data_IF_475754369303
#
_entry.id   IF_475754369303
#
_cell.length_a   1.000
_cell.length_b   1.000
_cell.length_c   1.000
_cell.angle_alpha   90.00
_cell.angle_beta   90.00
_cell.angle_gamma   90.00
#
_symmetry.space_group_name_H-M   'P 1'
#
loop_
_entity.id
_entity.type
_entity.pdbx_description
1 polymer ?
#
# COMPACT_ATOMS: atom_id res chain seq x y z
N UNK A 1 -23.38 -11.13 21.53
CA UNK A 1 -24.08 -10.29 20.94
C UNK A 1 -22.14 -10.22 20.30
N UNK A 2 -21.74 -10.76 19.53
CA UNK A 2 -20.23 -10.29 19.00
C UNK A 2 -20.16 -10.00 18.35
N UNK A 3 -19.26 -8.76 18.34
CA UNK A 3 -18.76 -7.73 17.34
C UNK A 3 -18.20 -8.38 16.13
N UNK A 4 -18.08 -7.59 15.19
CA UNK A 4 -17.30 -8.40 13.54
C UNK A 4 -15.79 -8.06 13.91
N UNK A 5 -15.58 -9.38 14.47
CA UNK A 5 -14.13 -8.64 13.92
C UNK A 5 -13.55 -8.51 12.50
N UNK A 6 -12.74 -7.16 12.74
CA UNK A 6 -12.51 -6.82 11.12
C UNK A 6 -11.85 -7.74 10.72
N UNK A 7 -12.01 -7.62 9.05
CA UNK A 7 -11.40 -8.79 8.39
C UNK A 7 -9.96 -8.35 8.18
N UNK A 8 -8.88 -8.82 8.58
CA UNK A 8 -7.01 -8.55 8.75
C UNK A 8 -7.24 -9.29 7.15
N UNK A 9 -6.75 -8.02 6.62
CA UNK A 9 -5.53 -7.95 5.36
C UNK A 9 -4.42 -8.61 6.39
N UNK A 10 -3.85 -9.85 5.76
CA UNK A 10 -2.67 -10.36 6.46
C UNK A 10 -1.63 -9.75 6.04
N UNK A 11 -1.03 -9.10 5.78
CA UNK A 11 0.30 -8.96 4.97
C UNK A 11 0.52 -6.94 4.89
N UNK A 12 0.89 -6.67 6.44
CA UNK A 12 1.73 -5.81 6.73
C UNK A 12 2.99 -6.49 7.80
N UNK A 13 3.74 -7.34 7.37
CA UNK A 13 5.11 -7.63 7.92
C UNK A 13 6.39 -6.64 7.40
N UNK A 14 6.06 -6.26 7.81
CA UNK A 14 7.23 -5.04 7.64
C UNK A 14 8.20 -5.06 9.39
N UNK A 15 9.42 -5.58 10.02
CA UNK A 15 10.15 -5.35 10.71
C UNK A 15 10.81 -4.22 10.32
N UNK A 16 10.05 -3.21 11.03
CA UNK A 16 11.03 -1.69 11.71
C UNK A 16 11.40 -2.01 12.59
N UNK A 17 12.43 -2.24 13.14
CA UNK A 17 13.51 -2.65 14.23
C UNK A 17 12.70 -2.39 15.55
N UNK A 18 12.11 -1.94 15.78
CA UNK A 18 11.45 -0.78 17.20
C UNK A 18 10.04 -0.52 16.76
N UNK A 19 9.24 -0.76 15.60
CA UNK A 19 7.99 -0.08 15.67
C UNK A 19 6.73 -1.35 15.64
N UNK A 20 5.78 -1.06 16.51
CA UNK A 20 4.55 -1.88 16.78
C UNK A 20 3.65 -1.09 15.74
N UNK A 21 4.21 -0.82 14.84
CA UNK A 21 2.82 -0.02 13.55
C UNK A 21 2.55 -1.43 12.65
N UNK A 22 0.87 -1.05 12.51
CA UNK A 22 0.27 -1.93 10.75
C UNK A 22 -0.02 -0.85 9.77
N UNK A 23 0.40 -1.02 9.07
CA UNK A 23 -0.49 -0.23 7.95
C UNK A 23 -1.55 -1.43 6.70
N UNK A 24 -2.71 -0.76 6.39
CA UNK A 24 -3.60 -1.53 5.96
C UNK A 24 -4.34 -0.37 5.23
N UNK A 25 -4.58 -1.33 3.99
CA UNK A 25 -5.75 -0.59 2.72
C UNK A 25 -7.16 -1.32 3.13
N UNK A 26 -8.02 -0.57 2.24
CA UNK A 26 -9.38 -0.79 2.45
C UNK A 26 -9.72 -0.51 0.92
N UNK A 27 -10.43 -1.35 0.01
CA UNK A 27 -10.43 -1.46 -1.39
C UNK A 27 -12.56 -0.44 -1.69
N UNK A 28 -12.61 -0.51 -0.36
CA UNK A 28 -14.20 -0.26 -0.57
C UNK A 28 -14.61 1.51 -0.23
N UNK A 29 -13.32 2.09 0.36
CA UNK A 29 -13.54 3.20 0.78
C UNK A 29 -13.36 4.25 -0.47
N UNK A 30 -12.71 3.85 -1.50
CA UNK A 30 -12.36 4.47 -2.87
C UNK A 30 -13.67 4.16 -4.06
N UNK A 31 -14.28 2.62 -3.79
CA UNK A 31 -15.20 2.07 -4.28
C UNK A 31 -16.16 3.05 -4.08
N UNK A 32 -16.84 2.97 -2.90
CA UNK A 32 -18.16 3.54 -1.85
C UNK A 32 -17.83 4.95 -1.78
N UNK A 33 -16.70 5.85 -2.72
CA UNK A 33 -16.80 7.26 -2.75
C UNK A 33 -16.81 8.03 -1.00
N UNK A 34 -15.41 6.90 -0.19
CA UNK A 34 -15.57 7.56 0.82
C UNK A 34 -14.48 8.43 1.58
N UNK A 35 -13.30 7.92 1.32
CA UNK A 35 -12.26 8.40 0.90
C UNK A 35 -11.18 8.70 -0.74
N UNK A 36 -11.88 9.55 -1.05
CA UNK A 36 -11.26 9.95 -2.31
C UNK A 36 -9.96 11.16 -1.94
N UNK A 37 -8.70 10.56 -2.05
CA UNK A 37 -7.75 9.95 -3.16
C UNK A 37 -7.71 8.33 -1.86
N UNK A 38 -6.89 7.82 -2.62
CA UNK A 38 -6.02 6.02 -1.93
C UNK A 38 -5.70 6.38 -0.45
N UNK A 39 -6.48 5.27 0.45
CA UNK A 39 -6.34 6.08 1.95
C UNK A 39 -5.83 4.64 2.36
N UNK A 40 -3.96 4.87 3.07
CA UNK A 40 -3.83 3.82 3.97
C UNK A 40 -3.88 4.47 5.59
N UNK A 41 -4.55 2.76 6.19
CA UNK A 41 -4.45 3.49 7.76
C UNK A 41 -3.22 2.92 8.27
N UNK A 42 -2.45 3.44 9.27
CA UNK A 42 -1.36 3.05 10.04
C UNK A 42 -1.94 2.82 11.39
N UNK A 43 -2.01 1.52 11.95
CA UNK A 43 -2.10 1.17 13.44
C UNK A 43 -0.63 1.53 14.39
N UNK A 44 -1.12 2.05 15.58
CA UNK A 44 -0.31 1.39 16.85
C UNK A 44 -0.87 -0.10 17.06
N UNK A 45 0.49 -0.93 17.33
CA UNK A 45 -0.34 -2.03 17.53
C UNK A 45 0.33 -2.69 18.81
N UNK A 46 1.43 -1.61 19.79
CA UNK A 46 1.66 -2.21 20.96
C UNK A 46 1.07 -2.74 21.61
N UNK A 47 0.42 -2.64 21.79
CA UNK A 47 -1.05 -3.51 22.67
C UNK A 47 -1.97 -4.32 21.52
N UNK A 48 -1.76 -5.79 21.35
CA UNK A 48 -2.91 -6.07 20.14
C UNK A 48 -4.14 -6.41 20.57
N UNK A 49 -4.20 -6.00 21.98
CA UNK A 49 -5.62 -6.28 22.63
C UNK A 49 -6.15 -5.17 22.40
N UNK A 50 -5.29 -4.07 21.92
CA UNK A 50 -6.12 -2.35 21.96
C UNK A 50 -5.19 -1.51 20.76
N UNK A 51 -5.63 -2.38 19.69
CA UNK A 51 -4.92 -1.43 18.59
C UNK A 51 -5.56 0.17 18.32
N UNK A 52 -4.76 1.00 18.21
CA UNK A 52 -5.48 2.57 17.77
C UNK A 52 -4.68 2.46 16.69
N UNK A 53 -5.54 3.72 15.88
CA UNK A 53 -5.61 4.29 14.67
C UNK A 53 -4.79 5.69 15.22
N UNK A 54 -3.00 5.36 14.55
CA UNK A 54 -1.99 6.32 14.55
C UNK A 54 -2.22 7.62 13.52
N UNK A 55 -2.24 6.86 12.58
CA UNK A 55 -2.71 8.19 11.12
C UNK A 55 -3.25 7.48 10.31
N UNK A 56 -3.81 8.20 9.26
CA UNK A 56 -4.01 7.95 7.78
C UNK A 56 -3.14 8.85 6.43
N UNK A 57 -2.97 7.98 6.18
CA UNK A 57 -2.06 8.76 4.54
C UNK A 57 -3.28 8.37 3.33
N UNK A 58 -2.87 9.89 3.52
CA UNK A 58 -3.58 9.82 1.57
C UNK A 58 -2.54 10.09 0.23
N UNK A 59 -2.85 9.14 -0.53
CA UNK A 59 -2.36 9.00 -1.62
C UNK A 59 -2.00 10.41 -2.81
N UNK A 60 -2.05 10.12 -3.78
CA UNK A 60 -1.86 11.55 -4.75
C UNK A 60 -2.96 11.77 -5.89
N UNK A 61 -3.54 10.06 -5.75
CA UNK A 61 -4.53 9.71 -6.72
C UNK A 61 -5.58 9.01 -6.35
N UNK A 62 -6.60 9.34 -6.95
CA UNK A 62 -8.01 8.47 -6.29
C UNK A 62 -8.45 7.02 -6.77
N UNK A 63 -6.93 6.16 -6.96
CA UNK A 63 -7.07 4.67 -7.52
C UNK A 63 -7.66 3.90 -6.28
N UNK A 64 -8.16 2.71 -6.75
CA UNK A 64 -8.59 2.15 -5.44
C UNK A 64 -7.30 1.23 -5.26
N UNK A 65 -6.78 0.99 -3.92
CA UNK A 65 -5.47 0.41 -3.75
C UNK A 65 -6.42 -1.35 -3.56
N UNK A 66 -4.80 -2.12 -2.99
CA UNK A 66 -4.87 -3.27 -3.17
C UNK A 66 -4.16 -4.27 -1.87
N UNK A 67 -2.85 -4.29 -2.81
CA UNK A 67 -2.02 -5.04 -2.15
C UNK A 67 -0.76 -4.37 -1.37
N UNK A 68 -0.09 -4.42 -0.29
CA UNK A 68 0.69 -3.49 0.08
C UNK A 68 2.23 -4.53 0.52
N UNK A 69 3.00 -4.80 0.73
CA UNK A 69 4.25 -4.75 1.20
C UNK A 69 5.84 -3.68 1.77
N UNK A 70 6.15 -4.23 3.16
CA UNK A 70 6.86 -3.23 3.44
C UNK A 70 8.32 -3.82 3.79
N UNK A 71 9.78 -3.41 2.96
CA UNK A 71 11.18 -4.09 2.70
C UNK A 71 12.10 -3.05 3.25
N UNK A 72 12.43 -3.21 4.86
CA UNK A 72 13.15 -2.43 5.38
C UNK A 72 12.41 -1.05 5.31
N UNK A 73 12.57 0.24 4.81
CA UNK A 73 11.97 1.19 5.22
C UNK A 73 10.91 1.71 4.21
N UNK A 74 10.82 1.04 3.24
CA UNK A 74 10.26 1.38 1.94
C UNK A 74 8.62 0.63 1.93
N UNK A 75 7.72 0.88 1.84
CA UNK A 75 6.29 0.27 1.29
C UNK A 75 6.27 0.69 0.17
N UNK A 76 5.68 -0.86 -0.62
CA UNK A 76 5.12 -0.85 -1.90
C UNK A 76 3.79 -1.14 -1.84
N UNK A 77 3.21 -0.57 -2.60
CA UNK A 77 1.42 -0.52 -2.51
C UNK A 77 1.30 -0.81 -4.11
N UNK A 78 0.32 -2.09 -4.37
CA UNK A 78 -0.10 -2.05 -5.30
C UNK A 78 -1.62 -1.24 -5.62
N UNK A 79 -1.72 -0.30 -6.32
CA UNK A 79 -3.04 1.02 -6.02
C UNK A 79 -3.80 0.51 -7.41
N UNK A 80 -4.16 -0.60 -7.89
CA UNK A 80 -4.78 -0.63 -9.55
C UNK A 80 -4.37 0.21 -10.25
N UNK A 81 -4.80 1.38 -10.57
CA UNK A 81 -5.27 2.11 -12.03
C UNK A 81 -3.57 2.85 -11.60
N UNK A 82 -3.51 3.88 -10.72
CA UNK A 82 -2.32 4.42 -10.38
C UNK A 82 -1.18 3.32 -9.98
N UNK A 83 -0.97 2.21 -10.68
CA UNK A 83 0.48 1.42 -10.48
C UNK A 83 0.69 0.58 -9.08
N UNK A 84 1.95 0.96 -9.42
CA UNK A 84 3.41 0.58 -8.10
C UNK A 84 3.79 1.93 -7.34
N UNK A 85 2.83 2.35 -6.12
CA UNK A 85 3.48 3.37 -5.29
C UNK A 85 4.27 3.05 -4.07
N UNK A 86 5.27 3.79 -3.90
CA UNK A 86 6.61 3.33 -3.33
C UNK A 86 6.74 4.51 -2.06
N UNK A 87 6.46 4.54 -0.72
CA UNK A 87 6.55 5.17 0.22
C UNK A 87 7.42 4.85 1.43
N UNK A 88 8.66 5.89 2.11
CA UNK A 88 9.03 5.78 3.06
C UNK A 88 7.93 6.03 3.77
N UNK A 89 8.38 4.85 5.23
CA UNK A 89 7.67 4.49 6.24
C UNK A 89 8.72 4.49 7.01
N UNK A 90 9.77 5.55 7.07
CA UNK A 90 10.84 5.48 8.37
C UNK A 90 9.79 6.17 9.45
N UNK A 91 9.21 7.10 9.05
CA UNK A 91 8.51 7.72 10.09
C UNK A 91 6.78 6.91 9.82
N UNK A 92 6.29 5.84 10.54
CA UNK A 92 4.90 5.40 10.34
C UNK A 92 4.04 6.70 10.49
N UNK A 93 4.71 7.61 11.13
CA UNK A 93 3.43 8.74 11.31
C UNK A 93 2.71 9.76 10.36
N UNK A 94 3.77 9.23 9.70
CA UNK A 94 4.35 10.02 8.32
C UNK A 94 5.01 10.12 6.86
N UNK A 95 4.23 8.59 6.20
CA UNK A 95 4.64 8.37 5.37
C UNK A 95 5.10 9.14 3.84
N UNK A 96 5.68 9.20 3.21
CA UNK A 96 6.06 9.96 2.12
C UNK A 96 6.31 8.96 0.71
N UNK A 97 5.68 9.26 0.01
CA UNK A 97 5.93 8.96 -1.61
C UNK A 97 6.81 8.88 -2.13
N UNK A 98 8.12 8.14 -2.53
CA UNK A 98 9.31 8.50 -2.82
C UNK A 98 9.62 7.64 -4.49
N UNK A 99 8.16 6.69 -4.93
CA UNK A 99 8.78 7.06 -6.24
C UNK A 99 7.27 6.07 -6.76
N UNK A 100 7.25 6.06 -7.93
CA UNK A 100 5.72 5.29 -8.51
C UNK A 100 6.23 4.92 -9.73
N UNK A 101 5.59 3.39 -10.63
CA UNK A 101 5.85 2.93 -11.85
C UNK A 101 3.89 2.72 -12.26
N UNK A 102 3.29 3.66 -12.94
CA UNK A 102 2.24 3.59 -13.76
C UNK A 102 1.63 2.79 -14.30
N UNK A 103 1.14 1.94 -14.68
CA UNK A 103 0.75 1.11 -15.23
C UNK A 103 -0.44 1.46 -16.83
N UNK A 104 -1.18 2.38 -16.32
CA UNK A 104 -2.05 2.35 -16.80
C UNK A 104 -2.46 4.21 -17.01
N UNK A 105 -1.62 4.78 -17.71
CA UNK A 105 -1.38 6.35 -17.36
C UNK A 105 -3.01 6.86 -17.94
N UNK A 106 -3.79 6.25 -18.66
CA UNK A 106 -5.21 7.13 -18.90
C UNK A 106 -6.19 7.20 -17.82
N UNK A 107 -6.13 6.88 -17.06
CA UNK A 107 -7.33 6.79 -15.46
C UNK A 107 -6.22 6.77 -14.25
N UNK A 108 -7.31 7.61 -13.18
CA UNK A 108 -6.91 6.98 -12.05
C UNK A 108 -8.30 6.96 -11.30
N UNK A 109 -9.24 6.64 -11.64
CA UNK A 109 -10.31 6.20 -11.30
C UNK A 109 -10.62 5.30 -10.62
N UNK A 110 -11.51 5.03 -9.41
CA UNK A 110 -11.85 3.72 -8.37
C UNK A 110 -12.03 2.95 -9.51
N UNK A 111 -11.48 1.16 -9.23
CA UNK A 111 -12.03 0.17 -9.88
C UNK A 111 -10.63 -0.53 -10.17
N UNK A 112 -10.94 -1.70 -11.05
CA UNK A 112 -9.67 -2.85 -10.68
C UNK A 112 -9.46 -3.11 -11.95
N UNK A 113 -8.92 -2.10 -12.43
CA UNK A 113 -7.86 -1.90 -13.36
C UNK A 113 -6.23 -1.89 -13.35
N UNK A 114 -5.21 -2.15 -13.85
CA UNK A 114 -3.86 -1.92 -12.95
C UNK A 114 -3.46 -3.15 -12.33
N UNK A 115 -2.45 -2.65 -11.39
CA UNK A 115 -1.86 -3.32 -10.56
C UNK A 115 -2.32 -3.91 -9.37
N UNK A 116 -2.24 -5.43 -9.57
CA UNK A 116 -2.98 -6.53 -8.34
C UNK A 116 -2.40 -6.38 -7.49
N UNK A 117 -0.75 -7.14 -7.46
CA UNK A 117 0.28 -7.16 -6.68
C UNK A 117 1.51 -6.97 -6.76
N UNK A 118 2.36 -6.87 -6.04
CA UNK A 118 3.68 -6.87 -5.98
C UNK A 118 4.77 -7.57 -5.26
N UNK A 119 6.26 -7.94 -6.04
CA UNK A 119 7.25 -8.36 -4.76
C UNK A 119 8.51 -7.68 -4.94
N UNK A 120 8.46 -7.31 -3.95
CA UNK A 120 9.81 -6.03 -3.79
C UNK A 120 11.18 -6.46 -2.60
N UNK A 121 11.21 -8.11 -2.39
CA UNK A 121 11.68 -8.95 -1.63
C UNK A 121 13.58 -9.69 -2.33
N UNK A 122 13.43 -9.09 -4.01
CA UNK A 122 14.65 -9.76 -4.48
C UNK A 122 15.70 -8.67 -3.98
N UNK A 123 17.36 -9.65 -3.91
CA UNK A 123 18.02 -9.05 -3.43
C UNK A 123 18.64 -8.05 -4.23
N UNK A 124 18.87 -7.84 -5.69
CA UNK A 124 18.92 -7.59 -6.33
C UNK A 124 18.22 -5.64 -6.74
N UNK A 125 17.40 -5.81 -5.97
CA UNK A 125 16.47 -4.56 -5.64
C UNK A 125 15.65 -4.37 -6.88
N UNK A 126 15.13 -5.42 -7.67
CA UNK A 126 13.94 -5.61 -8.71
C UNK A 126 12.73 -5.74 -8.03
N UNK A 127 11.52 -5.15 -8.23
CA UNK A 127 10.93 -5.03 -8.02
C UNK A 127 10.06 -5.71 -8.99
N UNK A 128 8.95 -7.02 -8.89
CA UNK A 128 8.39 -7.35 -9.86
C UNK A 128 6.79 -6.74 -9.61
N UNK A 129 5.88 -6.49 -10.41
CA UNK A 129 4.33 -6.81 -10.27
C UNK A 129 3.32 -6.80 -11.24
N UNK A 130 2.06 -7.48 -10.81
CA UNK A 130 1.66 -8.05 -11.71
C UNK A 130 0.46 -6.49 -12.11
N UNK A 131 -0.35 -6.37 -13.35
CA UNK A 131 -1.24 -5.30 -13.55
C UNK A 131 -2.15 -6.32 -14.51
N UNK A 132 -3.57 -6.29 -14.27
CA UNK A 132 -4.40 -6.84 -14.70
C UNK A 132 -4.60 -7.67 -16.38
N UNK A 133 -4.35 -6.07 -16.42
CA UNK A 133 -4.72 -6.32 -18.61
C UNK A 133 -2.98 -6.15 -19.34
N UNK A 134 -2.30 -5.66 -18.33
CA UNK A 134 -0.88 -5.02 -18.82
C UNK A 134 0.00 -6.14 -18.84
N UNK A 135 -0.13 -6.74 -18.08
CA UNK A 135 1.10 -8.41 -17.67
C UNK A 135 1.52 -8.41 -16.23
N UNK A 136 3.03 -8.41 -16.72
CA UNK A 136 4.11 -8.38 -15.62
C UNK A 136 5.23 -7.46 -15.85
N UNK A 137 5.37 -6.84 -15.28
CA UNK A 137 6.27 -5.44 -14.79
C UNK A 137 7.35 -6.10 -14.25
N UNK A 138 8.89 -6.04 -14.26
CA UNK A 138 9.75 -6.14 -13.85
C UNK A 138 10.69 -4.27 -13.93
N UNK A 139 10.39 -4.00 -12.77
CA UNK A 139 11.15 -2.62 -12.42
C UNK A 139 12.17 -2.33 -11.46
N UNK A 140 13.25 -1.45 -11.41
CA UNK A 140 14.22 -1.49 -10.81
C UNK A 140 14.32 0.57 -10.42
N UNK A 141 13.95 0.54 -8.97
CA UNK A 141 14.59 2.31 -8.70
C UNK A 141 16.09 3.00 -9.87
N UNK A 142 16.07 4.25 -10.00
CA UNK A 142 16.53 4.46 -10.64
C UNK A 142 17.56 4.96 -9.21
N UNK A 143 19.15 4.71 -9.18
CA UNK A 143 19.51 5.45 -8.59
C UNK A 143 19.63 6.97 -9.01
N UNK A 144 19.57 8.23 -8.57
CA UNK A 144 20.33 9.57 -8.10
C UNK A 144 21.32 10.04 -8.31
#
# INVERSE_FOLDING_TARGET
MESPTPGFSRRCRGSLATSTSLCNNDESDELSGFAPPTRTLVWDIEDLDDPVLATEHFGVTTSTDHNLYIHGHLMYQSNYASGLRILDVSDPDNPVEVGFFDSVTWTDSPGFEGSWSNYPFFESGVVVFTSRNEGLFVVRGQES
#
